data_IF_838307158939
#
_entry.id   IF_838307158939
#
_cell.length_a   1.000
_cell.length_b   1.000
_cell.length_c   1.000
_cell.angle_alpha   90.00
_cell.angle_beta   90.00
_cell.angle_gamma   90.00
#
_symmetry.space_group_name_H-M   'P 1'
#
loop_
_entity.id
_entity.type
_entity.pdbx_description
1 polymer ?
#
# COMPACT_ATOMS: atom_id res chain seq x y z
N UNK A 1 0.40 -46.55 99.09
CA UNK A 1 -0.40 -46.34 97.70
C UNK A 1 -1.64 -45.98 97.80
N UNK A 2 -1.98 -44.57 97.95
CA UNK A 2 -3.51 -43.22 97.16
C UNK A 2 -2.57 -42.27 96.60
N UNK A 3 -2.83 -42.01 95.42
CA UNK A 3 -2.19 -41.22 94.64
C UNK A 3 -3.00 -39.69 95.27
N UNK A 4 -2.72 -38.76 95.48
CA UNK A 4 -2.99 -37.03 95.53
C UNK A 4 -3.32 -36.72 93.76
N UNK A 5 -4.98 -37.14 93.35
CA UNK A 5 -5.56 -36.38 91.52
C UNK A 5 -5.76 -35.10 92.37
N UNK A 6 -4.94 -34.12 91.05
CA UNK A 6 -4.52 -33.03 90.69
C UNK A 6 -6.04 -32.54 90.95
N UNK A 7 -6.11 -31.33 92.23
CA UNK A 7 -7.16 -30.22 92.60
C UNK A 7 -6.96 -29.12 91.23
N UNK A 8 -7.24 -29.22 90.20
CA UNK A 8 -7.41 -28.08 89.26
C UNK A 8 -8.42 -28.63 88.44
N UNK A 9 -9.61 -28.91 88.56
CA UNK A 9 -10.84 -28.96 87.81
C UNK A 9 -11.52 -27.66 88.17
N UNK A 10 -11.42 -26.52 87.19
CA UNK A 10 -12.79 -25.91 87.13
C UNK A 10 -13.80 -26.03 87.72
N UNK A 11 -14.43 -24.63 88.01
CA UNK A 11 -15.57 -25.43 88.73
C UNK A 11 -16.63 -25.11 87.37
N UNK A 12 -17.88 -25.86 86.62
CA UNK A 12 -18.34 -25.98 85.06
C UNK A 12 -19.20 -24.14 85.42
N UNK A 13 -18.71 -23.89 83.84
CA UNK A 13 -19.32 -22.57 83.45
C UNK A 13 -20.96 -22.52 83.89
N UNK A 14 -21.05 -20.74 84.34
CA UNK A 14 -22.83 -21.26 84.41
C UNK A 14 -23.59 -20.91 82.83
N UNK A 15 -24.46 -21.48 82.74
CA UNK A 15 -25.01 -21.53 81.55
C UNK A 15 -25.43 -19.95 81.04
N UNK A 16 -25.39 -19.05 81.62
CA UNK A 16 -25.55 -17.78 81.05
C UNK A 16 -23.93 -17.76 80.67
N UNK A 17 -22.88 -18.06 81.48
CA UNK A 17 -21.49 -17.60 80.86
C UNK A 17 -21.52 -18.45 79.51
N UNK A 18 -21.70 -18.94 79.38
CA UNK A 18 -21.68 -20.21 78.08
C UNK A 18 -22.37 -19.87 76.92
N UNK A 19 -23.88 -19.31 76.70
CA UNK A 19 -24.59 -17.93 75.86
C UNK A 19 -23.74 -17.27 76.14
N UNK A 20 -23.27 -16.37 76.61
CA UNK A 20 -22.67 -15.25 76.54
C UNK A 20 -21.30 -15.30 75.51
N UNK A 21 -20.45 -16.95 75.92
CA UNK A 21 -19.69 -16.66 75.10
C UNK A 21 -20.16 -17.11 73.67
N UNK A 22 -20.77 -18.12 73.62
CA UNK A 22 -21.17 -18.27 71.99
C UNK A 22 -21.59 -17.33 71.40
N UNK A 23 -22.38 -15.91 72.01
CA UNK A 23 -22.95 -14.87 71.40
C UNK A 23 -21.71 -14.33 70.96
N UNK A 24 -20.78 -13.76 71.82
CA UNK A 24 -19.23 -13.56 71.86
C UNK A 24 -18.75 -14.17 70.24
N UNK A 25 -18.28 -15.12 70.03
CA UNK A 25 -18.26 -16.28 69.44
C UNK A 25 -18.87 -15.59 67.96
N UNK A 26 -20.30 -16.05 68.00
CA UNK A 26 -21.45 -15.46 66.84
C UNK A 26 -20.99 -14.09 66.35
N UNK A 27 -20.06 -13.13 66.73
CA UNK A 27 -19.79 -11.60 66.78
C UNK A 27 -18.85 -11.23 66.09
N UNK A 28 -17.68 -12.59 66.59
CA UNK A 28 -16.54 -13.03 65.87
C UNK A 28 -16.78 -13.49 64.40
N UNK A 29 -17.38 -14.55 64.31
CA UNK A 29 -17.94 -14.86 63.14
C UNK A 29 -18.34 -14.21 62.08
N UNK A 30 -19.26 -13.79 62.36
CA UNK A 30 -20.11 -12.70 61.76
C UNK A 30 -19.10 -11.47 60.93
N UNK A 31 -17.84 -10.59 62.15
CA UNK A 31 -17.09 -9.61 61.60
C UNK A 31 -16.23 -10.45 60.33
N UNK A 32 -15.21 -11.76 61.11
CA UNK A 32 -14.45 -12.34 60.29
C UNK A 32 -15.66 -12.61 58.22
N UNK A 33 -16.25 -13.05 58.79
CA UNK A 33 -17.22 -13.06 57.14
C UNK A 33 -17.53 -12.13 56.99
N UNK A 34 -17.82 -10.55 57.48
CA UNK A 34 -17.54 -9.65 56.97
C UNK A 34 -15.97 -8.90 56.41
N UNK A 35 -15.12 -9.30 56.92
CA UNK A 35 -13.74 -8.80 56.62
C UNK A 35 -13.56 -9.39 54.98
N UNK A 36 -13.74 -10.88 55.09
CA UNK A 36 -13.65 -11.95 54.03
C UNK A 36 -14.25 -11.35 52.85
N UNK A 37 -15.70 -10.95 53.01
CA UNK A 37 -16.58 -10.59 52.21
C UNK A 37 -15.97 -9.36 51.53
N UNK A 38 -15.62 -8.03 52.15
CA UNK A 38 -15.13 -7.11 51.91
C UNK A 38 -13.85 -7.44 50.90
N UNK A 39 -13.06 -7.84 51.36
CA UNK A 39 -11.51 -8.62 50.84
C UNK A 39 -11.89 -9.04 49.44
N UNK A 40 -12.88 -10.12 49.21
CA UNK A 40 -13.49 -10.44 47.98
C UNK A 40 -14.05 -9.64 46.88
N UNK A 41 -14.94 -8.40 47.28
CA UNK A 41 -15.16 -7.59 46.59
C UNK A 41 -14.34 -6.33 46.19
N UNK A 42 -12.83 -6.00 47.38
CA UNK A 42 -11.95 -5.20 46.77
C UNK A 42 -11.66 -6.59 45.65
N UNK A 43 -11.08 -7.38 45.46
CA UNK A 43 -10.33 -7.85 44.41
C UNK A 43 -11.18 -8.04 43.36
N UNK A 44 -12.61 -8.34 43.76
CA UNK A 44 -13.81 -8.34 42.19
C UNK A 44 -13.25 -6.85 41.43
N UNK A 45 -13.21 -5.60 42.82
CA UNK A 45 -13.74 -4.34 41.63
C UNK A 45 -12.25 -4.28 40.95
N UNK A 46 -10.94 -4.98 41.66
CA UNK A 46 -9.79 -5.00 41.27
C UNK A 46 -9.56 -5.53 39.88
N UNK A 47 -10.13 -6.65 39.92
CA UNK A 47 -10.18 -7.11 38.02
C UNK A 47 -11.08 -6.43 37.54
N UNK A 48 -11.76 -6.17 37.71
CA UNK A 48 -12.85 -5.36 37.21
C UNK A 48 -12.13 -3.95 36.11
N UNK A 49 -11.90 -3.22 37.09
CA UNK A 49 -10.76 -2.34 37.04
C UNK A 49 -10.03 -2.69 35.53
N UNK A 50 -9.49 -3.59 35.92
CA UNK A 50 -8.30 -4.04 35.36
C UNK A 50 -8.50 -4.67 33.69
N UNK A 51 -10.33 -5.33 33.83
CA UNK A 51 -10.37 -5.20 32.68
C UNK A 51 -11.18 -4.34 31.60
N UNK A 52 -11.36 -3.34 32.40
CA UNK A 52 -12.18 -1.90 32.17
C UNK A 52 -10.61 -1.35 31.34
N UNK A 53 -9.59 -1.32 31.92
CA UNK A 53 -8.50 -0.45 31.01
C UNK A 53 -7.97 -1.50 30.10
N UNK A 54 -7.84 -2.76 29.95
CA UNK A 54 -7.43 -3.76 28.80
C UNK A 54 -8.38 -3.71 27.47
N UNK A 55 -9.37 -2.83 27.69
CA UNK A 55 -10.59 -3.52 27.02
C UNK A 55 -10.68 -1.65 26.13
N UNK A 56 -10.73 -0.41 26.88
CA UNK A 56 -10.15 0.28 26.67
C UNK A 56 -8.86 0.43 25.67
N UNK A 57 -7.88 -0.37 26.01
CA UNK A 57 -6.89 -0.15 24.96
C UNK A 57 -6.80 -1.36 23.84
N UNK A 58 -7.80 -2.54 24.03
CA UNK A 58 -8.42 -3.05 22.56
C UNK A 58 -8.98 -1.94 21.57
N UNK A 59 -10.33 -1.14 22.14
CA UNK A 59 -10.94 -0.16 21.65
C UNK A 59 -10.04 1.05 21.05
N UNK A 60 -8.81 1.31 21.35
CA UNK A 60 -8.19 2.50 20.82
C UNK A 60 -7.34 1.27 19.42
N UNK A 61 -7.13 0.19 19.85
CA UNK A 61 -6.18 -0.49 18.84
C UNK A 61 -7.21 -0.78 17.72
N UNK A 62 -8.34 -1.04 18.07
CA UNK A 62 -9.53 -1.46 16.71
C UNK A 62 -9.60 0.25 16.30
N UNK A 63 -10.05 1.11 16.56
CA UNK A 63 -9.83 2.31 15.79
C UNK A 63 -9.12 2.87 15.07
N UNK A 64 -7.57 2.57 15.81
CA UNK A 64 -5.99 3.38 14.79
C UNK A 64 -6.62 1.97 13.69
N UNK A 65 -7.02 0.80 13.46
CA UNK A 65 -6.84 -0.53 12.76
C UNK A 65 -8.26 0.03 11.72
N UNK A 66 -9.15 0.99 12.05
CA UNK A 66 -10.03 1.35 10.93
C UNK A 66 -9.74 2.49 10.22
N UNK A 67 -8.98 3.35 11.16
CA UNK A 67 -8.35 4.69 10.60
C UNK A 67 -7.38 4.19 9.58
N UNK A 68 -6.66 3.37 9.82
CA UNK A 68 -5.39 2.65 9.04
C UNK A 68 -6.00 2.11 7.83
N UNK A 69 -7.73 1.47 7.69
CA UNK A 69 -7.49 0.93 6.92
C UNK A 69 -8.79 1.85 5.88
N UNK A 70 -8.95 2.88 6.96
CA UNK A 70 -9.59 4.30 5.61
C UNK A 70 -8.35 4.53 5.14
N UNK A 71 -7.36 4.89 5.49
CA UNK A 71 -6.32 5.47 4.48
C UNK A 71 -5.36 4.60 3.50
N UNK A 72 -5.50 3.52 3.76
CA UNK A 72 -5.77 2.09 3.31
C UNK A 72 -6.33 1.94 1.74
N UNK A 73 -7.40 2.45 2.14
CA UNK A 73 -8.68 2.28 0.86
C UNK A 73 -8.18 3.65 -0.19
N UNK A 74 -8.30 5.07 0.44
CA UNK A 74 -7.63 5.54 0.04
C UNK A 74 -6.63 5.43 -1.11
N UNK A 75 -5.38 5.13 -0.63
CA UNK A 75 -3.98 5.52 -1.25
C UNK A 75 -4.50 3.94 -2.27
N UNK A 76 -5.21 2.69 -1.99
CA UNK A 76 -5.51 1.72 -2.72
C UNK A 76 -6.80 2.47 -4.12
N UNK A 77 -7.63 3.38 -4.13
CA UNK A 77 -8.40 4.26 -4.87
C UNK A 77 -7.14 4.79 -5.65
N UNK A 78 -6.36 5.72 -5.04
CA UNK A 78 -5.36 6.59 -6.01
C UNK A 78 -4.28 5.76 -6.62
N UNK A 79 -3.94 4.97 -6.51
CA UNK A 79 -3.27 4.01 -7.26
C UNK A 79 -3.99 3.28 -8.49
N UNK A 80 -4.93 2.92 -8.05
CA UNK A 80 -5.91 2.22 -9.20
C UNK A 80 -6.26 3.33 -9.93
N UNK A 81 -6.68 4.52 -10.10
CA UNK A 81 -6.98 5.27 -10.64
C UNK A 81 -5.66 6.11 -11.66
N UNK A 82 -4.78 5.88 -11.17
CA UNK A 82 -3.25 6.48 -11.82
C UNK A 82 -3.01 5.68 -12.83
N UNK A 83 -2.90 4.02 -12.43
CA UNK A 83 -2.75 2.77 -13.07
C UNK A 83 -3.82 2.68 -14.27
N UNK A 84 -5.17 3.34 -14.20
CA UNK A 84 -6.45 3.43 -15.08
C UNK A 84 -5.92 4.71 -16.74
N UNK A 85 -5.34 5.63 -15.77
CA UNK A 85 -4.63 6.64 -16.63
C UNK A 85 -3.84 6.15 -17.42
N UNK A 86 -2.83 5.24 -16.42
CA UNK A 86 -1.71 4.95 -17.63
C UNK A 86 -2.18 3.86 -18.54
N UNK A 87 -2.85 3.23 -18.29
CA UNK A 87 -3.67 2.44 -19.21
C UNK A 87 -4.28 2.86 -20.60
N UNK A 88 -5.01 3.83 -20.33
CA UNK A 88 -5.86 4.60 -21.19
C UNK A 88 -4.64 5.13 -22.37
N UNK A 89 -3.78 5.91 -21.36
CA UNK A 89 -2.27 6.31 -22.48
C UNK A 89 -1.31 5.79 -23.14
N UNK A 90 -1.58 4.54 -22.70
CA UNK A 90 -0.99 3.37 -23.50
C UNK A 90 -1.96 2.37 -24.73
N UNK A 91 -3.03 2.67 -24.39
CA UNK A 91 -3.73 2.77 -25.66
C UNK A 91 -3.96 3.58 -26.73
N UNK A 92 -3.88 4.47 -26.00
CA UNK A 92 -3.42 5.99 -27.17
C UNK A 92 -2.41 6.06 -27.63
N UNK A 93 -1.19 5.19 -27.49
CA UNK A 93 -0.17 5.15 -27.42
C UNK A 93 0.26 3.88 -28.65
N UNK A 94 -0.75 2.97 -28.37
CA UNK A 94 -0.79 1.83 -29.10
C UNK A 94 -1.46 2.12 -30.47
N UNK A 95 -2.30 3.18 -30.54
CA UNK A 95 -3.64 3.97 -31.73
C UNK A 95 -2.87 4.14 -32.03
N UNK A 96 -1.70 5.37 -32.00
CA UNK A 96 -1.05 6.04 -32.57
C UNK A 96 0.27 5.18 -33.38
N UNK A 97 0.48 4.22 -33.00
CA UNK A 97 1.65 3.15 -33.31
C UNK A 97 1.06 2.41 -34.60
N UNK A 98 -0.31 2.48 -34.60
CA UNK A 98 -0.63 1.02 -35.39
C UNK A 98 -0.46 1.42 -36.95
N UNK A 99 -0.10 2.63 -37.66
CA UNK A 99 -0.06 2.62 -38.71
C UNK A 99 1.35 2.81 -39.08
N UNK A 100 2.60 2.30 -37.85
CA UNK A 100 4.16 2.36 -38.34
C UNK A 100 4.79 0.95 -38.68
N UNK A 101 4.04 0.33 -39.03
CA UNK A 101 4.16 -1.53 -39.08
C UNK A 101 5.21 -0.75 -40.77
N UNK A 102 6.70 -1.33 -40.21
CA UNK A 102 7.24 -2.06 -41.37
C UNK A 102 8.50 -1.62 -42.50
N UNK A 103 8.47 -0.28 -42.61
CA UNK A 103 9.15 0.20 -43.28
C UNK A 103 10.59 0.44 -42.83
N UNK A 104 11.65 -0.15 -43.61
CA UNK A 104 12.84 1.10 -43.22
C UNK A 104 12.89 2.09 -43.08
N UNK A 105 13.89 2.74 -42.26
CA UNK A 105 13.83 3.46 -41.52
C UNK A 105 13.51 5.15 -42.64
N UNK A 106 12.70 5.52 -42.32
CA UNK A 106 12.27 6.56 -43.73
C UNK A 106 13.36 7.70 -43.56
N UNK A 107 14.43 7.78 -42.41
CA UNK A 107 15.61 8.77 -42.40
C UNK A 107 16.54 8.19 -43.66
N UNK A 108 16.76 6.97 -43.81
CA UNK A 108 17.45 6.19 -44.56
C UNK A 108 17.60 6.44 -45.78
N UNK A 109 16.07 6.06 -46.07
CA UNK A 109 15.33 6.25 -47.21
C UNK A 109 15.46 7.86 -47.59
N UNK A 110 15.45 8.71 -47.48
CA UNK A 110 15.05 10.19 -47.38
C UNK A 110 16.69 10.34 -48.00
N UNK A 111 17.59 9.97 -46.88
CA UNK A 111 19.27 10.25 -47.04
C UNK A 111 19.82 9.93 -48.05
N UNK A 112 19.71 8.63 -48.14
CA UNK A 112 19.92 8.01 -49.60
C UNK A 112 19.34 8.40 -50.89
N UNK A 113 18.05 9.20 -51.10
CA UNK A 113 17.59 10.17 -51.91
C UNK A 113 18.24 11.55 -52.11
N UNK A 114 18.57 12.08 -51.01
CA UNK A 114 19.51 13.28 -51.24
C UNK A 114 21.16 13.14 -51.50
N UNK A 115 21.49 11.80 -51.12
CA UNK A 115 22.96 11.10 -51.59
C UNK A 115 22.90 11.12 -53.36
N UNK A 116 22.20 10.19 -53.74
CA UNK A 116 21.65 10.04 -55.20
C UNK A 116 21.39 11.65 -55.69
N UNK A 117 20.47 12.39 -55.84
CA UNK A 117 20.82 13.49 -56.39
C UNK A 117 21.99 14.17 -56.16
N UNK A 118 22.48 14.36 -55.43
CA UNK A 118 23.79 15.36 -55.14
C UNK A 118 25.04 14.03 -56.09
N UNK A 119 24.86 12.97 -56.26
CA UNK A 119 25.64 12.18 -56.69
C UNK A 119 25.28 12.59 -58.15
N UNK A 120 23.90 12.48 -58.78
CA UNK A 120 23.91 12.86 -59.74
C UNK A 120 24.08 14.26 -60.63
N UNK A 121 23.57 15.51 -59.54
CA UNK A 121 24.18 16.88 -60.52
C UNK A 121 25.54 16.88 -59.68
N UNK A 122 26.52 16.75 -58.67
CA UNK A 122 27.71 16.45 -59.08
C UNK A 122 28.36 15.81 -60.41
N UNK A 123 27.85 14.48 -60.86
CA UNK A 123 27.95 13.76 -62.21
C UNK A 123 27.77 14.59 -63.71
N UNK A 124 26.61 15.43 -63.34
CA UNK A 124 26.37 16.23 -64.34
C UNK A 124 27.29 17.10 -64.79
N UNK A 125 27.85 18.20 -63.36
CA UNK A 125 28.41 19.04 -63.37
C UNK A 125 30.38 18.73 -64.11
N UNK A 126 30.48 17.44 -63.50
CA UNK A 126 32.22 17.06 -64.23
C UNK A 126 32.04 16.13 -65.20
N UNK A 127 31.71 15.95 -65.92
CA UNK A 127 31.55 14.85 -67.07
C UNK A 127 30.85 15.65 -68.50
N UNK A 128 31.48 15.43 -69.35
CA UNK A 128 30.82 16.38 -70.72
C UNK A 128 30.24 15.11 -71.37
N UNK A 129 28.52 15.25 -71.07
CA UNK A 129 27.78 14.44 -72.26
C UNK A 129 27.05 15.16 -73.40
N UNK A 130 26.58 14.43 -74.09
CA UNK A 130 25.93 15.51 -75.50
C UNK A 130 24.15 15.11 -75.12
N UNK A 131 24.22 16.16 -75.47
CA UNK A 131 22.30 16.92 -74.84
C UNK A 131 21.32 16.41 -74.71
N UNK A 132 21.27 14.93 -75.29
CA UNK A 132 20.48 13.90 -75.28
C UNK A 132 20.32 13.24 -73.88
N UNK A 133 21.51 12.54 -73.49
CA UNK A 133 21.91 12.29 -71.91
C UNK A 133 21.91 13.20 -71.05
N UNK A 134 22.08 14.15 -71.41
CA UNK A 134 21.66 15.45 -70.38
C UNK A 134 20.13 15.39 -70.14
N UNK A 135 19.73 15.60 -70.99
CA UNK A 135 18.02 15.31 -71.13
C UNK A 135 17.65 14.67 -70.19
N UNK A 136 17.89 13.11 -70.29
CA UNK A 136 17.81 11.77 -69.91
C UNK A 136 17.68 12.05 -68.22
N UNK A 137 19.27 12.79 -67.90
CA UNK A 137 19.98 13.03 -66.32
C UNK A 137 18.83 14.15 -65.83
N UNK A 138 18.44 14.95 -66.52
CA UNK A 138 17.65 15.76 -65.76
C UNK A 138 16.59 15.39 -65.73
N UNK A 139 15.65 15.00 -66.63
CA UNK A 139 14.39 14.36 -66.00
C UNK A 139 14.23 12.78 -65.05
N UNK A 140 15.61 12.16 -64.73
CA UNK A 140 15.73 11.37 -63.88
C UNK A 140 15.88 12.38 -62.18
N UNK A 141 16.75 13.31 -62.77
CA UNK A 141 16.58 14.27 -61.06
C UNK A 141 15.63 14.66 -60.94
N UNK A 142 14.72 15.12 -61.96
CA UNK A 142 12.82 15.95 -61.44
C UNK A 142 12.14 14.47 -60.82
N UNK A 143 12.20 13.65 -61.06
CA UNK A 143 11.51 12.33 -60.43
C UNK A 143 12.04 12.29 -59.10
N UNK A 144 13.35 12.36 -59.25
CA UNK A 144 13.89 12.29 -57.57
C UNK A 144 13.74 13.11 -56.90
N UNK A 145 13.50 14.26 -56.78
CA UNK A 145 13.45 15.64 -56.40
C UNK A 145 12.02 15.43 -55.83
N UNK A 146 11.04 14.86 -56.65
CA UNK A 146 9.59 14.81 -56.74
C UNK A 146 9.54 13.87 -55.11
N UNK A 147 10.11 13.15 -55.82
CA UNK A 147 9.83 11.54 -54.48
C UNK A 147 10.80 12.04 -53.65
N UNK A 148 11.79 12.94 -53.21
CA UNK A 148 12.45 13.53 -52.14
C UNK A 148 11.15 14.11 -51.17
N UNK A 149 10.69 15.20 -52.26
CA UNK A 149 9.69 16.16 -51.63
C UNK A 149 8.92 15.08 -50.62
N UNK A 150 7.94 14.36 -51.30
CA UNK A 150 7.03 13.27 -51.12
C UNK A 150 7.18 13.22 -50.09
N UNK A 151 9.34 12.38 -49.78
CA UNK A 151 9.36 11.19 -48.68
C UNK A 151 9.55 12.38 -47.29
N UNK A 152 10.03 13.69 -47.62
CA UNK A 152 10.40 14.50 -46.29
C UNK A 152 9.10 15.16 -45.85
N UNK A 153 8.04 15.05 -46.67
CA UNK A 153 6.70 15.46 -46.24
C UNK A 153 6.24 14.29 -44.94
N UNK A 154 6.12 13.11 -45.55
CA UNK A 154 5.74 12.09 -44.74
C UNK A 154 6.55 11.86 -43.42
N UNK A 155 8.13 12.21 -43.76
CA UNK A 155 9.22 11.95 -42.18
C UNK A 155 8.99 13.02 -41.88
N UNK A 156 8.35 14.15 -41.82
CA UNK A 156 7.99 15.28 -41.00
C UNK A 156 6.65 14.95 -40.26
N UNK A 157 5.77 14.37 -40.81
CA UNK A 157 4.43 13.86 -39.89
C UNK A 157 4.96 12.64 -39.00
N UNK A 158 6.06 11.79 -39.52
CA UNK A 158 6.33 10.91 -38.41
C UNK A 158 6.75 11.46 -37.47
N UNK A 159 8.01 12.06 -37.82
CA UNK A 159 8.65 12.39 -36.64
C UNK A 159 7.58 13.61 -35.75
N UNK A 160 6.73 14.11 -35.81
CA UNK A 160 5.99 14.78 -35.05
C UNK A 160 5.07 13.82 -34.21
N UNK A 161 4.41 12.71 -34.76
CA UNK A 161 3.82 11.14 -34.25
C UNK A 161 5.24 11.34 -32.95
N UNK A 162 6.06 11.08 -33.48
CA UNK A 162 7.20 10.48 -32.39
C UNK A 162 7.51 11.25 -31.73
N UNK A 163 7.64 12.78 -31.44
CA UNK A 163 7.49 13.50 -30.75
C UNK A 163 6.28 13.32 -29.86
N UNK A 164 5.07 13.57 -30.50
CA UNK A 164 3.95 13.28 -29.58
C UNK A 164 3.94 11.45 -28.35
N UNK A 165 4.04 10.72 -28.93
CA UNK A 165 4.04 9.31 -28.68
C UNK A 165 5.21 9.65 -27.40
N UNK A 166 6.58 10.10 -27.99
CA UNK A 166 7.81 10.65 -26.57
C UNK A 166 7.12 10.90 -25.34
N UNK A 167 5.90 12.31 -25.77
CA UNK A 167 5.65 12.93 -24.42
C UNK A 167 4.24 11.76 -23.87
N UNK A 168 3.53 11.09 -24.48
CA UNK A 168 2.64 10.43 -23.84
C UNK A 168 3.79 8.96 -22.97
N UNK A 169 4.71 8.73 -23.15
CA UNK A 169 6.03 8.28 -22.72
C UNK A 169 6.16 8.81 -21.25
N UNK A 170 6.57 10.05 -21.30
CA UNK A 170 6.85 10.37 -20.28
C UNK A 170 5.51 11.03 -19.08
N UNK A 171 4.33 10.82 -19.88
CA UNK A 171 3.06 10.97 -18.98
C UNK A 171 2.93 10.00 -18.53
N UNK A 172 2.85 8.45 -19.10
CA UNK A 172 2.95 7.27 -18.70
C UNK A 172 3.68 6.58 -17.43
N UNK A 173 5.19 6.75 -17.08
CA UNK A 173 5.80 6.47 -16.48
C UNK A 173 5.80 7.57 -15.35
N UNK A 174 5.37 8.81 -15.50
CA UNK A 174 4.93 9.79 -14.54
C UNK A 174 3.78 9.66 -13.98
N UNK A 175 2.76 8.83 -14.00
CA UNK A 175 1.52 8.20 -13.68
C UNK A 175 1.66 6.99 -13.14
N UNK A 176 2.66 5.75 -13.41
CA UNK A 176 3.74 4.96 -12.87
C UNK A 176 4.52 5.26 -11.94
N UNK A 177 5.25 6.23 -11.78
CA UNK A 177 5.97 6.36 -10.77
C UNK A 177 4.91 7.08 -9.53
N UNK A 178 3.46 7.90 -9.87
CA UNK A 178 2.63 8.10 -8.82
C UNK A 178 1.99 7.14 -7.89
N UNK A 179 1.79 5.54 -8.89
CA UNK A 179 0.88 4.22 -8.84
C UNK A 179 1.54 3.83 -7.53
N UNK A 180 3.25 3.64 -7.90
CA UNK A 180 3.95 3.20 -7.50
C UNK A 180 4.33 3.52 -5.54
N UNK A 181 4.16 4.95 -5.53
CA UNK A 181 4.26 6.37 -4.17
C UNK A 181 2.90 5.65 -3.39
N UNK A 182 1.83 5.37 -4.09
CA UNK A 182 0.74 5.36 -3.43
C UNK A 182 0.16 3.75 -3.22
N UNK A 183 1.06 2.74 -3.61
CA UNK A 183 1.27 1.12 -3.01
C UNK A 183 2.25 1.19 -2.26
N UNK A 184 2.95 1.58 -2.17
CA UNK A 184 3.85 1.85 -1.25
C UNK A 184 3.24 1.91 0.19
N UNK A 185 2.57 3.35 0.19
CA UNK A 185 1.48 3.58 1.38
C UNK A 185 0.56 2.63 1.77
N UNK A 186 -0.13 2.15 0.59
CA UNK A 186 -1.07 0.97 0.88
C UNK A 186 -0.73 -0.44 1.88
N UNK A 187 1.01 -0.49 0.67
CA UNK A 187 1.65 -1.72 1.92
C UNK A 187 2.00 -1.46 3.14
N UNK A 188 2.36 -0.04 3.75
CA UNK A 188 2.88 0.04 5.09
C UNK A 188 2.12 0.38 5.90
N UNK A 189 0.82 0.97 5.51
CA UNK A 189 -1.15 0.76 5.93
C UNK A 189 -0.90 -1.07 6.60
N UNK A 190 -0.86 -1.81 5.29
CA UNK A 190 -1.38 -3.36 5.81
C UNK A 190 -0.16 -3.64 6.78
N UNK A 191 0.90 -3.27 6.67
CA UNK A 191 1.95 -3.74 7.42
C UNK A 191 1.56 -3.22 9.18
N UNK A 192 1.25 -2.06 9.19
CA UNK A 192 0.55 -1.65 10.27
C UNK A 192 -0.71 -2.35 11.06
N UNK A 193 -1.34 -2.11 10.24
CA UNK A 193 -2.88 -3.03 10.55
C UNK A 193 -1.97 -4.39 11.03
N UNK A 194 -1.48 -5.08 10.08
CA UNK A 194 -1.22 -7.29 10.46
C UNK A 194 -0.19 -6.69 12.22
N UNK A 195 0.88 -5.78 12.32
CA UNK A 195 1.14 -5.48 13.84
C UNK A 195 -0.01 -5.16 14.94
N UNK A 196 -0.87 -4.65 14.63
CA UNK A 196 -1.83 -3.93 15.68
C UNK A 196 -2.85 -4.74 15.84
N UNK A 197 -3.31 -5.65 14.80
CA UNK A 197 -4.02 -6.94 14.65
C UNK A 197 -3.04 -7.97 15.84
N UNK A 198 -1.93 -8.62 15.64
CA UNK A 198 -0.95 -9.42 16.31
C UNK A 198 -1.07 -8.50 17.91
N UNK A 199 -0.99 -7.29 18.48
CA UNK A 199 -0.98 -6.75 19.35
C UNK A 199 -2.12 -7.22 20.54
N UNK A 200 -3.09 -6.71 19.57
CA UNK A 200 -4.82 -6.58 19.54
C UNK A 200 -5.85 -8.62 19.97
N UNK A 201 -4.56 -9.50 19.26
CA UNK A 201 -4.50 -10.69 19.59
C UNK A 201 -4.02 -10.94 21.01
N UNK A 202 -3.30 -10.18 21.22
CA UNK A 202 -2.43 -10.77 22.54
C UNK A 202 -2.71 -10.64 23.69
N UNK A 203 -3.60 -9.25 23.34
CA UNK A 203 -3.73 -8.05 25.10
C UNK A 203 -5.43 -9.03 24.70
N UNK A 204 -5.90 -9.43 23.60
CA UNK A 204 -7.42 -10.36 24.31
C UNK A 204 -7.39 -11.83 24.68
N UNK A 205 -6.34 -12.06 24.59
CA UNK A 205 -5.55 -13.92 25.32
C UNK A 205 -5.31 -13.40 27.02
N UNK A 206 -4.67 -12.28 27.42
CA UNK A 206 -4.35 -11.55 28.32
C UNK A 206 -5.75 -11.24 28.95
N UNK A 207 -6.64 -10.42 28.53
CA UNK A 207 -7.76 -10.64 29.26
C UNK A 207 -8.87 -11.47 29.05
N UNK A 208 -8.45 -12.76 28.36
CA UNK A 208 -9.44 -13.84 28.37
C UNK A 208 -9.10 -14.40 29.96
N UNK A 209 -7.68 -14.20 30.26
CA UNK A 209 -7.35 -14.88 31.85
C UNK A 209 -7.47 -14.14 33.02
N UNK A 210 -8.23 -12.47 32.85
CA UNK A 210 -8.71 -11.80 33.87
C UNK A 210 -10.18 -12.69 34.05
N UNK A 211 -10.85 -13.55 33.58
CA UNK A 211 -12.31 -13.55 34.33
C UNK A 211 -11.92 -14.84 34.66
#
# INVERSE_FOLDING_TARGET
>A
MAQKKNRNQQKPKSEIMLAEERFQNCIVKRNALNDEARVLRDERNALHDQRSKVMEEIMKHREEMKSNSKSKTKHQNARNGAQEKAKKLIELKQQKRKGKKGDKSMKDTVQALHSEILNLEKRRETTEMPIAKERELMDRLAILRRSLDDQEEVLLTQEHLDAEVSELDVNIDAEFSKADEEHKSVVDFARLNKKIYKKVTTIMKEAAHLS
#
